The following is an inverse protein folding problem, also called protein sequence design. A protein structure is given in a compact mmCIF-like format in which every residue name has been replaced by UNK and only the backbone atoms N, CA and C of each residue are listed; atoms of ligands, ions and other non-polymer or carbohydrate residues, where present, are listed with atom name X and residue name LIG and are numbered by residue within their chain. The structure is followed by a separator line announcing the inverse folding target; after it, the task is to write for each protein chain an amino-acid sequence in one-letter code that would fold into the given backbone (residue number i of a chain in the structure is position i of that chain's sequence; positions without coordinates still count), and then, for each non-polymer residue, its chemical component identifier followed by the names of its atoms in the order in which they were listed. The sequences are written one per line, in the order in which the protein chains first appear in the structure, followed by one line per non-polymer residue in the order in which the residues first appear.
data_IF_562492901867
#
_entry.id   IF_562492901867
#
_cell.length_a   1.000
_cell.length_b   1.000
_cell.length_c   1.000
_cell.angle_alpha   90.00
_cell.angle_beta   90.00
_cell.angle_gamma   90.00
#
_symmetry.space_group_name_H-M   'P 1'
#
loop_
_entity.id
_entity.type
_entity.pdbx_description
1 polymer ?
#
# COMPACT_ATOMS: atom_id res chain seq x y z
N UNK A 1 18.67 -38.60 2.77
CA UNK A 1 17.84 -38.72 2.20
C UNK A 1 17.51 -37.34 2.14
N UNK A 2 18.11 -36.17 1.09
CA UNK A 2 18.17 -34.49 0.91
C UNK A 2 16.80 -34.87 0.45
N UNK A 3 15.68 -33.89 1.82
CA UNK A 3 14.39 -33.12 1.36
C UNK A 3 14.80 -32.12 0.45
N UNK A 4 15.01 -31.88 -0.69
CA UNK A 4 14.78 -31.00 -1.88
C UNK A 4 13.43 -29.97 -1.77
N UNK A 5 14.59 -28.82 -0.66
CA UNK A 5 13.42 -27.64 -0.61
C UNK A 5 13.23 -27.15 -1.94
N UNK A 6 11.75 -27.63 -2.31
CA UNK A 6 10.99 -27.14 -3.63
C UNK A 6 11.10 -25.64 -3.18
N UNK A 7 11.87 -24.69 -3.84
CA UNK A 7 11.50 -23.52 -4.26
C UNK A 7 10.23 -23.00 -4.44
N UNK A 8 9.32 -22.32 -2.88
CA UNK A 8 7.80 -22.51 -3.34
C UNK A 8 7.60 -20.75 -3.85
N UNK A 9 8.85 -20.18 -4.33
CA UNK A 9 8.90 -18.47 -5.15
C UNK A 9 9.10 -18.99 -6.47
N UNK A 10 8.66 -18.33 -7.45
CA UNK A 10 9.40 -17.89 -8.72
C UNK A 10 8.96 -16.60 -9.16
N UNK A 11 10.11 -16.05 -9.65
CA UNK A 11 10.20 -15.06 -10.35
C UNK A 11 9.93 -15.01 -11.72
N UNK A 12 8.93 -13.94 -12.59
CA UNK A 12 8.14 -14.29 -13.52
C UNK A 12 8.99 -13.06 -14.16
N UNK A 13 9.59 -12.97 -15.60
CA UNK A 13 9.72 -12.07 -16.15
C UNK A 13 8.74 -11.98 -17.75
N UNK A 14 7.59 -12.65 -17.39
CA UNK A 14 6.71 -12.58 -18.56
C UNK A 14 5.40 -12.94 -17.70
N UNK A 15 4.52 -11.58 -17.38
CA UNK A 15 3.50 -11.45 -16.58
C UNK A 15 2.52 -11.61 -17.47
N UNK A 16 2.10 -12.52 -18.52
CA UNK A 16 1.01 -13.58 -19.04
C UNK A 16 1.22 -14.89 -18.58
N UNK A 17 2.75 -15.26 -18.40
CA UNK A 17 2.93 -16.12 -17.42
C UNK A 17 2.30 -16.31 -16.25
N UNK A 18 2.46 -15.32 -15.24
CA UNK A 18 2.37 -15.21 -14.14
C UNK A 18 0.92 -15.37 -13.58
N UNK A 19 -0.28 -14.04 -14.50
CA UNK A 19 -1.17 -14.09 -14.62
C UNK A 19 -2.15 -15.36 -15.43
N UNK A 20 -1.88 -15.99 -15.91
CA UNK A 20 -2.02 -17.70 -15.79
C UNK A 20 -2.08 -18.11 -15.07
N UNK A 21 -0.79 -18.60 -13.73
CA UNK A 21 -0.63 -18.89 -12.76
C UNK A 21 -1.07 -18.54 -11.72
N UNK A 22 -1.54 -17.11 -11.49
CA UNK A 22 -2.27 -16.97 -10.36
C UNK A 22 -3.89 -16.99 -10.77
N UNK A 23 -4.78 -16.78 -12.01
CA UNK A 23 -5.46 -17.72 -12.26
C UNK A 23 -5.82 -19.22 -12.29
N UNK A 24 -4.74 -20.21 -12.48
CA UNK A 24 -4.79 -21.47 -12.12
C UNK A 24 -4.80 -21.62 -10.41
N UNK A 25 -3.82 -20.97 -9.95
CA UNK A 25 -4.07 -21.48 -8.29
C UNK A 25 -5.33 -20.53 -7.61
N UNK A 26 -6.18 -19.82 -8.04
CA UNK A 26 -7.04 -19.26 -7.54
C UNK A 26 -8.45 -20.20 -8.34
N UNK A 27 -8.31 -20.74 -9.26
CA UNK A 27 -9.57 -21.68 -9.73
C UNK A 27 -9.22 -22.70 -9.16
N UNK A 28 -8.13 -23.28 -8.46
CA UNK A 28 -7.99 -24.22 -7.29
C UNK A 28 -8.44 -24.23 -6.13
N UNK A 29 -8.51 -23.24 -5.48
CA UNK A 29 -8.89 -22.19 -3.96
C UNK A 29 -7.59 -22.55 -3.69
N UNK A 30 -6.07 -22.35 -4.16
CA UNK A 30 -5.27 -22.41 -3.35
C UNK A 30 -4.51 -21.37 -2.83
N UNK A 31 -4.29 -20.98 -1.92
CA UNK A 31 -3.36 -19.65 -1.56
C UNK A 31 -1.91 -19.11 -1.97
N UNK A 32 -1.95 -17.83 -2.44
CA UNK A 32 -0.63 -17.58 -2.62
C UNK A 32 -0.71 -16.21 -2.32
N UNK A 33 1.16 -15.58 -2.69
CA UNK A 33 0.92 -14.37 -2.87
C UNK A 33 1.97 -13.40 -3.72
N UNK A 34 1.66 -12.59 -4.18
CA UNK A 34 2.27 -12.13 -5.54
C UNK A 34 2.17 -10.48 -5.62
N UNK A 35 3.12 -10.11 -6.38
CA UNK A 35 4.21 -8.98 -6.48
C UNK A 35 4.26 -8.44 -7.69
N UNK A 36 4.09 -7.54 -8.00
CA UNK A 36 4.27 -7.41 -9.73
C UNK A 36 5.13 -5.59 -9.31
N UNK A 37 5.91 -5.44 -9.98
CA UNK A 37 6.75 -4.28 -9.96
C UNK A 37 5.94 -2.70 -10.65
N UNK A 38 6.33 -1.59 -10.50
CA UNK A 38 5.34 -0.58 -11.22
C UNK A 38 5.52 -0.72 -12.56
N UNK A 39 6.55 -0.62 -13.31
CA UNK A 39 6.73 -0.91 -14.50
C UNK A 39 6.38 -2.14 -15.19
N UNK A 40 5.33 -3.10 -14.36
CA UNK A 40 4.89 -4.31 -14.61
C UNK A 40 5.72 -5.14 -15.95
N UNK A 41 7.01 -5.17 -16.06
CA UNK A 41 7.57 -6.01 -16.03
C UNK A 41 8.36 -7.60 -15.66
N UNK A 42 8.21 -7.38 -14.06
CA UNK A 42 8.62 -8.80 -13.82
C UNK A 42 6.85 -8.75 -12.61
N UNK A 43 7.16 -9.87 -12.01
CA UNK A 43 6.66 -10.03 -11.12
C UNK A 43 7.14 -11.52 -10.41
N UNK A 44 6.70 -11.40 -9.13
CA UNK A 44 7.24 -12.48 -7.89
C UNK A 44 5.59 -13.08 -7.49
N UNK A 45 5.78 -14.42 -7.27
CA UNK A 45 4.20 -15.38 -6.73
C UNK A 45 5.13 -16.50 -5.70
N UNK A 46 4.54 -16.83 -4.62
CA UNK A 46 4.36 -17.40 -3.56
C UNK A 46 3.49 -18.02 -3.59
N UNK A 47 3.66 -19.57 -3.77
CA UNK A 47 2.88 -20.52 -3.60
C UNK A 47 2.90 -20.88 -2.31
N UNK A 48 1.40 -21.55 -1.53
CA UNK A 48 1.62 -21.70 -0.07
C UNK A 48 2.12 -20.48 1.05
N UNK A 49 1.86 -19.39 0.82
CA UNK A 49 2.59 -18.27 1.70
C UNK A 49 2.44 -18.38 3.06
N UNK A 50 1.87 -19.24 3.47
CA UNK A 50 1.86 -19.27 5.59
C UNK A 50 2.85 -20.14 5.42
N UNK A 51 3.81 -21.08 4.91
CA UNK A 51 4.57 -22.39 5.30
C UNK A 51 6.06 -22.15 4.45
N UNK A 52 6.53 -21.16 4.14
CA UNK A 52 7.56 -20.46 3.55
C UNK A 52 8.13 -19.73 3.87
N UNK A 53 9.75 -19.15 3.75
CA UNK A 53 10.33 -18.42 4.25
C UNK A 53 11.39 -17.31 3.49
N UNK A 54 10.81 -17.11 2.25
CA UNK A 54 10.93 -16.28 1.36
C UNK A 54 10.53 -14.77 1.56
N UNK A 55 9.13 -14.84 1.50
CA UNK A 55 8.54 -13.12 1.40
C UNK A 55 7.89 -13.46 3.51
N UNK A 56 7.64 -12.35 3.90
CA UNK A 56 7.09 -12.45 5.29
C UNK A 56 6.11 -10.85 4.98
N UNK A 57 5.12 -11.55 5.97
CA UNK A 57 3.71 -10.46 5.75
C UNK A 57 3.02 -10.59 6.96
N UNK A 58 1.92 -9.30 6.81
CA UNK A 58 1.10 -9.39 8.01
C UNK A 58 -0.10 -8.68 6.87
N UNK A 59 -1.12 -8.98 7.36
CA UNK A 59 -2.19 -8.64 6.80
C UNK A 59 -3.15 -8.99 7.80
N UNK A 60 -4.37 -8.17 7.68
CA UNK A 60 -5.49 -8.42 8.68
C UNK A 60 -6.43 -9.79 8.69
N UNK A 61 -6.63 -10.68 7.71
CA UNK A 61 -6.66 -11.79 7.53
C UNK A 61 -5.83 -12.78 7.55
N UNK A 62 -4.22 -12.81 7.71
CA UNK A 62 -3.11 -13.37 7.37
C UNK A 62 -1.88 -13.40 7.82
N UNK A 63 -1.35 -13.85 7.95
CA UNK A 63 0.51 -13.28 8.67
C UNK A 63 1.34 -14.84 8.74
N UNK A 64 2.17 -14.39 8.23
CA UNK A 64 3.65 -15.87 8.85
C UNK A 64 4.77 -14.47 9.31
N UNK A 65 4.68 -13.45 10.15
CA UNK A 65 5.85 -12.74 10.85
C UNK A 65 6.34 -13.51 12.03
N UNK A 66 7.20 -14.17 11.84
CA UNK A 66 7.87 -14.73 13.02
C UNK A 66 8.41 -14.30 14.18
N UNK A 67 8.54 -13.10 13.62
CA UNK A 67 10.12 -12.04 13.90
C UNK A 67 9.18 -11.35 15.56
N UNK A 68 10.23 -11.19 16.67
CA UNK A 68 10.05 -10.50 17.46
C UNK A 68 11.38 -9.71 17.97
N UNK A 69 11.32 -8.45 18.12
CA UNK A 69 12.26 -7.60 18.04
C UNK A 69 12.08 -6.40 19.03
N UNK A 70 13.34 -6.36 19.72
CA UNK A 70 13.39 -5.19 21.12
C UNK A 70 14.31 -4.76 21.10
N UNK A 71 14.23 -3.40 20.19
CA UNK A 71 15.86 -2.83 20.05
C UNK A 71 15.79 -1.83 21.68
N UNK A 72 17.47 -1.50 22.08
CA UNK A 72 17.84 -0.72 23.07
C UNK A 72 17.08 0.38 22.34
N UNK A 73 18.08 1.00 21.35
CA UNK A 73 17.57 2.28 20.42
C UNK A 73 17.27 2.36 19.01
N UNK A 74 16.24 2.29 18.63
CA UNK A 74 16.05 2.83 16.72
C UNK A 74 16.09 4.48 16.41
N UNK A 75 17.26 4.62 15.53
CA UNK A 75 17.57 5.66 15.01
C UNK A 75 17.55 5.84 13.24
N UNK A 76 17.51 6.75 12.67
CA UNK A 76 16.96 6.95 11.31
C UNK A 76 17.71 8.26 10.99
N UNK A 77 18.98 8.32 10.29
CA UNK A 77 19.37 9.37 9.54
C UNK A 77 18.78 9.26 8.40
N UNK A 78 17.82 10.86 7.95
CA UNK A 78 17.07 11.25 6.50
C UNK A 78 18.29 11.73 6.38
N UNK A 79 18.46 11.58 5.20
CA UNK A 79 18.99 12.53 3.85
C UNK A 79 18.43 13.01 2.89
N UNK A 80 18.03 14.37 3.41
CA UNK A 80 17.12 15.04 2.09
C UNK A 80 17.11 15.35 0.61
N UNK A 81 16.42 15.40 -0.25
CA UNK A 81 17.04 15.77 -1.65
C UNK A 81 16.85 16.81 -1.78
N UNK A 82 17.93 17.56 -2.25
CA UNK A 82 18.37 19.38 -2.88
C UNK A 82 17.16 19.73 -3.02
N UNK A 83 16.37 20.46 -2.46
CA UNK A 83 14.99 21.30 -2.72
C UNK A 83 15.07 22.14 -4.28
N UNK A 84 15.58 22.43 -4.62
CA UNK A 84 15.61 22.84 -6.35
C UNK A 84 15.48 21.89 -7.04
N UNK A 85 16.28 20.65 -6.81
CA UNK A 85 16.09 19.15 -7.78
C UNK A 85 14.20 18.74 -7.80
N UNK A 86 13.58 19.16 -6.52
CA UNK A 86 12.27 18.60 -6.23
C UNK A 86 11.35 20.01 -6.80
N UNK A 87 11.92 21.36 -6.51
CA UNK A 87 10.75 22.25 -7.08
C UNK A 87 10.96 22.23 -8.49
N UNK A 88 11.78 22.20 -9.26
CA UNK A 88 11.96 21.73 -10.86
C UNK A 88 11.05 21.28 -11.09
N UNK A 89 11.02 19.66 -10.48
CA UNK A 89 9.95 18.81 -11.34
C UNK A 89 8.30 19.26 -10.75
N UNK A 90 7.78 19.51 -9.75
CA UNK A 90 7.00 20.51 -9.08
C UNK A 90 6.59 21.53 -10.20
N UNK A 91 7.30 22.35 -10.73
CA UNK A 91 7.02 23.40 -11.30
C UNK A 91 6.97 22.98 -12.93
N UNK A 92 7.34 21.97 -13.26
CA UNK A 92 6.80 21.11 -14.52
C UNK A 92 5.39 20.68 -14.24
N UNK A 93 5.47 19.91 -13.02
CA UNK A 93 4.17 18.78 -12.44
C UNK A 93 3.14 20.11 -13.06
N UNK A 94 3.45 21.31 -12.59
CA UNK A 94 2.30 22.52 -12.35
C UNK A 94 1.72 23.19 -13.70
N UNK A 95 2.83 23.11 -14.47
CA UNK A 95 2.51 23.37 -15.93
C UNK A 95 1.78 22.39 -16.77
N UNK A 96 1.96 20.80 -16.72
CA UNK A 96 0.78 20.44 -17.31
C UNK A 96 -0.25 20.54 -16.69
N UNK A 97 -0.47 20.74 -15.17
CA UNK A 97 -1.81 20.73 -14.79
C UNK A 97 -2.86 22.06 -15.01
N UNK A 98 -1.88 22.88 -15.16
CA UNK A 98 -2.62 24.84 -15.93
C UNK A 98 -2.65 24.39 -17.25
N UNK A 99 -2.25 23.32 -18.12
CA UNK A 99 -2.50 23.88 -19.33
C UNK A 99 -3.13 22.09 -19.71
N UNK A 100 -4.22 21.63 -18.43
CA UNK A 100 -5.05 20.68 -18.40
C UNK A 100 -4.71 19.82 -19.28
N UNK A 101 -3.61 19.14 -19.30
CA UNK A 101 -2.91 17.87 -19.84
C UNK A 101 -3.28 16.95 -19.05
N UNK A 102 -2.90 16.99 -17.32
CA UNK A 102 -3.19 16.50 -16.36
C UNK A 102 -4.05 16.77 -15.53
N UNK A 103 -5.13 16.04 -14.73
CA UNK A 103 -6.12 16.43 -14.28
C UNK A 103 -5.50 15.89 -12.58
N UNK A 104 -4.94 14.74 -12.47
CA UNK A 104 -4.35 14.25 -11.10
C UNK A 104 -3.24 13.58 -11.28
N UNK A 105 -2.24 13.95 -10.53
CA UNK A 105 -0.91 13.35 -10.37
C UNK A 105 -0.39 13.30 -8.82
N UNK A 106 0.76 12.42 -8.80
CA UNK A 106 1.00 12.13 -7.59
C UNK A 106 2.86 12.51 -7.52
N UNK A 107 2.92 13.20 -7.46
CA UNK A 107 4.86 13.25 -7.16
C UNK A 107 5.54 12.98 -6.41
N UNK A 108 5.72 11.95 -6.67
CA UNK A 108 6.90 11.11 -5.87
C UNK A 108 8.35 11.46 -5.69
N UNK A 109 8.76 11.70 -4.68
CA UNK A 109 10.00 11.86 -4.17
C UNK A 109 11.26 10.76 -3.77
N UNK A 110 12.51 9.87 -3.96
CA UNK A 110 12.97 9.73 -3.65
C UNK A 110 13.98 9.96 -2.43
N UNK A 111 13.63 9.57 -1.24
CA UNK A 111 14.70 9.72 -0.16
C UNK A 111 15.58 8.86 0.29
N UNK A 112 16.97 8.93 0.66
CA UNK A 112 17.98 8.31 1.42
C UNK A 112 17.65 8.03 2.67
N UNK A 113 17.28 7.17 3.37
CA UNK A 113 17.56 6.59 4.81
C UNK A 113 18.62 5.88 5.27
N UNK A 114 19.01 5.86 6.31
CA UNK A 114 20.03 5.23 7.10
C UNK A 114 19.64 4.82 8.03
N UNK A 115 19.10 3.83 8.63
CA UNK A 115 18.71 3.21 9.83
C UNK A 115 19.80 2.43 10.65
N UNK A 116 19.72 2.21 11.88
CA UNK A 116 20.60 1.67 12.31
C UNK A 116 20.30 0.17 12.41
N UNK A 117 19.42 -0.03 12.31
CA UNK A 117 18.29 -1.45 12.13
C UNK A 117 18.42 -2.56 10.96
N UNK A 118 18.18 -3.64 11.14
CA UNK A 118 18.14 -4.02 9.62
C UNK A 118 16.63 -4.01 9.07
N UNK A 119 16.26 -4.40 7.63
CA UNK A 119 14.90 -4.44 7.01
C UNK A 119 14.25 -5.39 8.10
N UNK A 120 14.68 -6.78 8.27
CA UNK A 120 13.97 -7.46 9.52
C UNK A 120 13.53 -6.72 10.71
N UNK A 121 14.33 -6.38 11.48
CA UNK A 121 14.01 -5.61 12.41
C UNK A 121 12.90 -3.88 12.41
N UNK A 122 13.14 -3.70 11.20
CA UNK A 122 11.52 -2.61 10.63
C UNK A 122 10.99 -3.11 10.21
N UNK A 123 10.83 -4.31 9.72
CA UNK A 123 9.66 -5.40 9.60
C UNK A 123 9.14 -5.68 10.98
N UNK A 124 9.93 -6.19 11.98
CA UNK A 124 9.49 -6.92 13.34
C UNK A 124 8.86 -5.95 13.80
N UNK A 125 9.54 -4.22 14.13
CA UNK A 125 8.96 -3.28 15.06
C UNK A 125 7.89 -2.87 14.14
N UNK A 126 7.28 -2.27 12.97
CA UNK A 126 6.42 -2.56 12.74
C UNK A 126 4.52 -2.82 12.78
N UNK A 127 3.81 -1.86 13.22
CA UNK A 127 2.21 -2.38 13.72
C UNK A 127 1.58 -1.52 12.77
N UNK A 128 2.11 -1.13 11.18
CA UNK A 128 1.01 -1.03 9.90
C UNK A 128 -0.19 -2.24 9.95
N UNK A 129 -1.12 -2.26 9.36
CA UNK A 129 -2.20 -2.87 8.94
C UNK A 129 -2.01 -4.04 7.98
N UNK A 130 -1.11 -3.46 7.04
CA UNK A 130 -0.20 -4.02 5.75
C UNK A 130 1.06 -3.98 5.84
N UNK A 131 1.72 -5.31 5.77
CA UNK A 131 3.32 -5.30 5.77
C UNK A 131 4.11 -6.87 5.33
N UNK A 132 5.12 -6.32 4.17
CA UNK A 132 5.50 -7.14 3.40
C UNK A 132 6.63 -6.60 3.96
N UNK A 133 7.34 -8.03 4.05
CA UNK A 133 9.21 -8.05 4.03
C UNK A 133 9.52 -8.86 2.68
N UNK A 134 10.58 -8.92 1.81
CA UNK A 134 11.04 -9.76 0.72
C UNK A 134 12.42 -9.44 1.71
N UNK A 135 13.13 -10.54 2.03
CA UNK A 135 14.57 -10.58 2.58
C UNK A 135 15.66 -10.44 1.51
N UNK A 136 16.24 -9.23 1.68
CA UNK A 136 17.23 -8.74 1.31
C UNK A 136 16.57 -7.83 0.47
N UNK A 137 15.62 -7.52 -0.64
CA UNK A 137 15.63 -6.52 -1.13
C UNK A 137 14.45 -5.60 -0.60
N UNK A 138 13.45 -5.40 0.41
CA UNK A 138 12.39 -4.23 0.58
C UNK A 138 11.52 -4.71 1.82
N UNK A 139 10.89 -3.61 2.27
CA UNK A 139 10.16 -3.87 3.35
C UNK A 139 9.03 -2.76 2.81
N UNK A 140 7.72 -3.30 3.01
CA UNK A 140 6.65 -1.99 2.35
C UNK A 140 5.61 -2.18 3.66
N UNK A 141 4.70 -0.83 4.03
CA UNK A 141 4.14 -0.78 4.76
C UNK A 141 2.95 -0.26 4.27
N UNK A 142 1.50 -0.44 4.75
CA UNK A 142 0.58 0.59 4.18
C UNK A 142 -0.46 0.23 5.06
N UNK A 143 -1.79 1.58 5.37
CA UNK A 143 -3.03 1.41 6.11
C UNK A 143 -3.97 1.00 5.01
N UNK A 144 -3.56 1.48 3.85
CA UNK A 144 -4.91 1.17 2.63
C UNK A 144 -4.22 -0.26 2.04
N UNK A 145 -5.48 -0.40 1.66
CA UNK A 145 -5.90 -1.73 0.57
C UNK A 145 -6.23 -1.67 -0.68
N UNK A 146 -6.19 -2.02 -1.79
CA UNK A 146 -6.23 -1.83 -3.01
C UNK A 146 -7.61 -2.04 -3.14
N UNK A 147 -7.98 -3.69 -3.09
CA UNK A 147 -9.08 -4.27 -3.28
C UNK A 147 -9.64 -5.78 -1.89
N UNK A 148 -10.59 -6.15 -1.06
CA UNK A 148 -10.82 -7.50 -0.77
C UNK A 148 -12.17 -7.80 -1.16
N UNK A 149 -12.34 -9.13 -1.37
CA UNK A 149 -13.08 -9.56 -2.27
C UNK A 149 -13.20 -10.75 -1.21
N UNK A 150 -14.25 -10.84 -0.51
CA UNK A 150 -14.94 -12.20 0.00
C UNK A 150 -16.42 -12.15 -0.05
N UNK A 151 -16.82 -13.45 -0.03
CA UNK A 151 -18.64 -13.94 -0.09
C UNK A 151 -18.78 -13.36 -1.66
N UNK A 152 -18.22 -13.19 -2.63
CA UNK A 152 -18.73 -12.49 -3.81
C UNK A 152 -18.57 -11.04 -3.97
N UNK A 153 -18.12 -10.66 -2.96
CA UNK A 153 -18.17 -9.22 -2.78
C UNK A 153 -16.52 -8.88 -3.07
N UNK A 154 -16.92 -7.65 -3.83
CA UNK A 154 -15.05 -6.75 -4.21
C UNK A 154 -15.92 -5.78 -3.53
N UNK A 155 -14.92 -5.10 -2.28
CA UNK A 155 -14.79 -3.68 -1.63
C UNK A 155 -13.43 -3.13 -1.83
N UNK A 156 -13.31 -1.92 -1.96
CA UNK A 156 -12.23 -0.55 -1.85
C UNK A 156 -12.29 -0.01 -0.51
N UNK A 157 -11.52 0.88 0.08
CA UNK A 157 -11.50 2.11 0.87
C UNK A 157 -10.82 3.12 0.43
N UNK A 158 -10.95 3.85 -0.10
CA UNK A 158 -10.32 4.91 -0.27
C UNK A 158 -10.21 5.84 0.85
N UNK A 159 -8.90 6.52 0.76
CA UNK A 159 -8.66 6.70 2.07
C UNK A 159 -7.86 8.55 1.59
N UNK A 160 -8.94 9.54 1.76
CA UNK A 160 -7.91 10.58 1.64
C UNK A 160 -8.26 11.86 2.61
N UNK A 161 -7.16 13.10 2.89
CA UNK A 161 -7.42 13.72 3.28
C UNK A 161 -6.74 13.29 5.33
N UNK A 162 -5.96 13.91 5.92
CA UNK A 162 -5.46 13.80 6.98
C UNK A 162 -5.07 14.92 8.03
N UNK A 163 -5.43 14.69 8.88
CA UNK A 163 -5.09 15.75 10.50
C UNK A 163 -4.81 15.51 11.77
N UNK A 164 -3.66 15.61 12.08
CA UNK A 164 -3.32 15.66 13.24
C UNK A 164 -4.48 16.01 14.53
N UNK A 165 -5.23 14.83 15.34
CA UNK A 165 -5.94 14.37 16.21
C UNK A 165 -6.12 15.25 17.16
N UNK A 166 -4.43 16.04 17.46
CA UNK A 166 -4.67 17.40 18.77
C UNK A 166 -5.03 18.16 18.23
N UNK A 167 -5.46 18.60 16.93
CA UNK A 167 -5.99 19.89 16.37
C UNK A 167 -7.58 20.44 16.77
N UNK A 168 -7.64 21.22 17.61
CA UNK A 168 -9.32 21.97 18.20
C UNK A 168 -9.92 21.61 16.89
N UNK A 169 -11.56 20.96 17.04
CA UNK A 169 -12.09 20.57 16.14
C UNK A 169 -11.52 20.12 14.79
N UNK A 170 -10.49 19.06 14.76
CA UNK A 170 -9.70 18.34 13.58
C UNK A 170 -11.00 18.11 12.89
N UNK A 171 -11.78 17.18 13.31
CA UNK A 171 -12.78 16.32 12.41
C UNK A 171 -13.68 17.27 11.80
N UNK A 172 -14.05 18.52 12.36
CA UNK A 172 -15.23 19.83 11.28
C UNK A 172 -13.65 20.31 10.34
N UNK A 173 -12.74 20.45 10.54
CA UNK A 173 -12.06 20.98 9.62
C UNK A 173 -11.73 19.96 8.81
N UNK A 174 -11.43 18.61 9.04
CA UNK A 174 -11.19 18.02 7.55
C UNK A 174 -12.46 17.81 6.71
N UNK A 175 -13.44 17.30 7.56
CA UNK A 175 -14.70 17.05 6.41
C UNK A 175 -15.16 18.67 5.76
N UNK A 176 -14.92 19.80 6.45
CA UNK A 176 -15.43 20.61 5.70
C UNK A 176 -14.39 21.67 5.18
N UNK A 177 -13.18 20.95 4.61
CA UNK A 177 -12.63 21.41 3.71
C UNK A 177 -13.00 21.18 2.45
N UNK A 178 -12.65 22.29 1.39
CA UNK A 178 -13.10 22.21 0.26
C UNK A 178 -12.55 21.18 -0.96
N UNK A 179 -10.91 20.89 -0.45
CA UNK A 179 -10.13 20.08 -1.36
C UNK A 179 -10.12 19.01 -1.16
N UNK A 180 -10.33 18.43 0.07
CA UNK A 180 -10.41 17.10 0.38
C UNK A 180 -11.44 16.93 0.39
N UNK A 181 -12.64 17.17 -0.21
CA UNK A 181 -14.20 17.05 -0.80
C UNK A 181 -13.77 16.91 -1.50
N UNK A 182 -13.32 17.63 -3.09
CA UNK A 182 -12.97 17.37 -4.23
C UNK A 182 -12.21 15.88 -4.49
N UNK A 183 -11.29 16.36 -3.70
CA UNK A 183 -9.79 15.11 -3.92
C UNK A 183 -10.87 13.79 -3.37
N UNK A 184 -11.26 13.95 -2.47
CA UNK A 184 -12.06 12.27 -2.26
C UNK A 184 -13.49 12.07 -2.65
N UNK A 185 -14.02 13.13 -3.48
CA UNK A 185 -14.78 12.57 -4.34
C UNK A 185 -13.93 12.28 -5.73
N UNK A 186 -13.29 12.72 -6.50
CA UNK A 186 -12.67 11.98 -7.55
C UNK A 186 -12.26 11.31 -7.22
N UNK A 187 -11.49 10.62 -6.14
CA UNK A 187 -11.20 9.27 -5.71
C UNK A 187 -11.94 7.58 -5.77
N UNK A 188 -13.47 7.97 -4.88
CA UNK A 188 -14.49 7.63 -4.84
C UNK A 188 -15.10 6.93 -6.07
N UNK A 189 -15.47 8.37 -7.45
CA UNK A 189 -15.42 8.38 -8.47
C UNK A 189 -14.85 7.40 -9.74
N UNK A 190 -13.63 7.68 -9.58
CA UNK A 190 -12.70 7.07 -10.22
C UNK A 190 -13.07 5.50 -9.78
N UNK A 191 -12.81 5.19 -8.68
CA UNK A 191 -12.76 3.68 -8.26
C UNK A 191 -14.18 3.12 -8.22
N UNK A 192 -15.46 4.00 -8.17
CA UNK A 192 -16.33 3.71 -8.72
C UNK A 192 -16.57 2.84 -9.98
N UNK A 193 -16.01 3.80 -11.08
CA UNK A 193 -15.86 3.52 -12.88
C UNK A 193 -15.34 2.56 -12.74
N UNK A 194 -14.42 2.45 -11.75
CA UNK A 194 -13.03 1.07 -12.36
C UNK A 194 -13.89 -0.77 -11.82
N UNK A 195 -14.54 -0.27 -10.65
CA UNK A 195 -15.31 -1.35 -10.17
C UNK A 195 -16.16 -2.01 -11.13
N UNK A 196 -16.98 -1.03 -11.97
CA UNK A 196 -17.84 -1.40 -12.71
C UNK A 196 -17.81 -2.04 -13.72
N UNK A 197 -16.51 -2.13 -14.21
CA UNK A 197 -15.81 -2.72 -15.20
C UNK A 197 -15.85 -4.40 -14.86
N UNK A 198 -16.44 -4.70 -13.85
CA UNK A 198 -15.86 -6.13 -13.00
C UNK A 198 -16.89 -6.87 -12.02
N UNK A 199 -18.11 -5.75 -11.80
CA UNK A 199 -19.10 -6.19 -11.18
C UNK A 199 -20.55 -5.15 -11.57
N UNK A 200 -21.67 -5.90 -11.66
CA UNK A 200 -22.97 -5.54 -12.06
C UNK A 200 -23.21 -4.44 -11.17
N UNK A 201 -23.32 -4.63 -9.97
CA UNK A 201 -23.74 -3.67 -8.97
C UNK A 201 -22.50 -2.78 -8.12
N UNK A 202 -22.50 -1.51 -8.50
CA UNK A 202 -21.28 -0.61 -7.52
C UNK A 202 -22.31 0.82 -6.62
N UNK A 203 -22.00 0.65 -5.53
CA UNK A 203 -22.32 1.46 -4.48
C UNK A 203 -21.29 1.66 -3.20
N UNK A 204 -21.39 2.91 -2.67
CA UNK A 204 -20.62 3.62 -1.78
C UNK A 204 -21.52 2.93 -0.41
N UNK A 205 -21.08 2.26 0.34
CA UNK A 205 -21.70 1.45 1.64
C UNK A 205 -21.92 2.61 2.66
N UNK A 206 -20.46 3.54 2.80
CA UNK A 206 -20.12 4.53 3.58
C UNK A 206 -19.73 5.87 2.98
N UNK A 207 -19.99 6.84 3.08
CA UNK A 207 -19.70 8.00 2.46
C UNK A 207 -18.62 9.11 3.27
N UNK A 208 -17.38 9.49 3.50
CA UNK A 208 -16.31 10.27 4.27
C UNK A 208 -17.16 10.30 5.89
N UNK A 209 -16.89 9.19 6.09
CA UNK A 209 -16.58 8.82 7.07
C UNK A 209 -15.22 9.12 8.18
N UNK A 210 -15.19 9.47 9.57
CA UNK A 210 -13.66 9.36 10.17
C UNK A 210 -13.10 8.31 10.51
N UNK A 211 -11.67 8.00 10.44
CA UNK A 211 -11.36 6.93 10.79
C UNK A 211 -10.26 7.35 11.52
N UNK A 212 -9.41 6.42 12.10
CA UNK A 212 -8.24 7.04 13.47
C UNK A 212 -7.17 6.05 12.87
N UNK A 213 -6.06 7.00 12.59
CA UNK A 213 -5.10 6.15 12.19
C UNK A 213 -4.07 6.58 13.36
N UNK A 214 -3.50 5.53 14.04
CA UNK A 214 -2.05 5.71 14.99
C UNK A 214 -0.85 5.45 14.22
N UNK A 215 -0.44 6.37 14.75
CA UNK A 215 1.08 6.39 14.36
C UNK A 215 2.36 6.24 15.55
N UNK A 216 3.35 6.32 15.36
CA UNK A 216 4.43 6.02 16.56
C UNK A 216 4.78 7.24 17.27
N UNK A 217 4.33 8.37 16.72
CA UNK A 217 3.58 10.00 17.26
C UNK A 217 2.65 10.42 17.29
N UNK A 218 1.64 9.99 16.71
CA UNK A 218 0.92 10.92 16.50
C UNK A 218 -0.19 10.41 16.04
N UNK A 219 -1.52 10.56 16.95
CA UNK A 219 -2.99 9.66 16.40
C UNK A 219 -3.63 11.02 15.40
N UNK A 220 -3.73 10.44 14.16
CA UNK A 220 -3.95 10.98 13.03
C UNK A 220 -5.88 10.71 12.97
N UNK A 221 -6.76 11.65 12.49
CA UNK A 221 -7.73 11.73 11.87
C UNK A 221 -8.05 11.76 10.25
N UNK A 222 -8.73 10.76 9.64
CA UNK A 222 -8.18 9.53 8.10
C UNK A 222 -9.70 10.14 7.83
N UNK A 223 -10.16 10.97 6.35
CA UNK A 223 -11.59 10.65 5.65
C UNK A 223 -11.35 9.23 4.88
N UNK A 224 -12.27 8.40 4.89
CA UNK A 224 -12.70 7.43 4.20
C UNK A 224 -13.83 6.95 3.68
N UNK A 225 -14.26 6.09 2.80
CA UNK A 225 -15.20 5.65 2.63
C UNK A 225 -15.07 4.46 1.70
#
# INVERSE_FOLDING_TARGET
MHSGYKLNSMLYQDLSALKSRINYLSGQGCPFFFVINYEQTEGYLVEDPLHQSEVFFKFPTAENKPFTYSPDEVAMKIIPNQFESYRSKFEKLQHYMKSREVWLANLTERTEIKPNISLEQIFALSESLYQVYVPGKFVCFSPERFVKIADGIISTNPMKGTIDATIPNAEEIIQNNPKEIDEHKAAVDLLSEELRAVSDHVYTSRYRYIDFVKTSRKQLLQVSS
#
